data_IF_613912554355
#
_entry.id   IF_613912554355
#
_cell.length_a   1.000
_cell.length_b   1.000
_cell.length_c   1.000
_cell.angle_alpha   90.00
_cell.angle_beta   90.00
_cell.angle_gamma   90.00
#
_symmetry.space_group_name_H-M   'P 1'
#
loop_
_entity.id
_entity.type
_entity.pdbx_description
1 polymer ?
#
# COMPACT_ATOMS: atom_id res chain seq x y z
N UNK A 1 -9.88 -1.14 -4.20
CA UNK A 1 -8.84 -1.94 -4.38
C UNK A 1 -8.21 -1.66 -3.03
N UNK A 2 -7.55 -0.10 -3.02
CA UNK A 2 -6.22 0.34 -2.03
C UNK A 2 -7.08 0.60 -0.62
N UNK A 3 -8.20 0.91 -0.46
CA UNK A 3 -9.25 1.07 1.16
C UNK A 3 -8.57 -0.36 1.70
N UNK A 4 -8.76 -1.41 1.16
CA UNK A 4 -7.49 -2.61 2.21
C UNK A 4 -6.34 -2.76 2.81
N UNK A 5 -5.60 -1.30 2.14
CA UNK A 5 -4.28 -1.46 2.73
C UNK A 5 -3.99 -0.12 3.43
N UNK A 6 -4.96 0.45 3.65
CA UNK A 6 -4.76 1.83 4.72
C UNK A 6 -4.77 1.43 6.35
N UNK A 7 -5.36 0.55 6.43
CA UNK A 7 -5.15 0.78 7.92
C UNK A 7 -3.27 -0.42 8.25
N UNK A 8 -3.18 -1.54 7.61
CA UNK A 8 -1.75 -2.18 7.94
C UNK A 8 -0.94 -1.30 6.97
N UNK A 9 -0.80 -0.30 6.24
CA UNK A 9 -0.11 0.23 5.61
C UNK A 9 -0.57 1.69 5.26
N UNK A 10 -0.77 2.27 4.97
CA UNK A 10 -1.07 3.40 4.69
C UNK A 10 -1.12 4.76 5.88
N UNK A 11 -1.80 4.34 6.27
CA UNK A 11 -1.86 4.96 8.21
C UNK A 11 -0.22 4.98 8.72
N UNK A 12 0.55 4.14 8.73
CA UNK A 12 1.44 3.70 9.18
C UNK A 12 2.76 4.70 7.95
N UNK A 13 2.67 4.86 7.16
CA UNK A 13 3.60 5.01 5.96
C UNK A 13 3.53 6.76 6.52
N UNK A 14 2.00 7.24 6.41
CA UNK A 14 2.03 8.73 6.27
C UNK A 14 2.17 9.33 7.35
N UNK A 15 1.72 8.59 8.73
CA UNK A 15 1.48 9.06 9.78
C UNK A 15 3.04 8.41 10.34
N UNK A 16 4.22 8.36 9.56
CA UNK A 16 5.11 7.66 10.59
C UNK A 16 5.58 7.81 11.90
N UNK A 17 6.17 8.88 12.42
CA UNK A 17 6.45 10.17 13.39
C UNK A 17 5.58 9.19 14.79
N UNK A 18 4.38 10.02 14.30
CA UNK A 18 2.95 10.27 15.15
C UNK A 18 2.76 8.16 15.76
N UNK A 19 2.87 7.49 14.23
CA UNK A 19 2.15 6.17 14.71
C UNK A 19 3.75 5.43 15.78
N UNK A 20 5.50 5.61 15.53
CA UNK A 20 6.03 5.51 16.13
C UNK A 20 5.73 5.89 17.96
N UNK A 21 5.02 7.12 17.70
CA UNK A 21 5.29 7.99 19.14
C UNK A 21 3.72 7.04 20.17
N UNK A 22 2.99 7.07 19.29
CA UNK A 22 1.86 6.81 19.71
C UNK A 22 1.47 5.01 20.46
N UNK A 23 2.09 4.24 19.43
CA UNK A 23 2.43 2.94 20.05
C UNK A 23 3.54 2.21 20.59
N UNK A 24 4.01 3.47 21.15
CA UNK A 24 5.67 3.56 21.51
C UNK A 24 6.50 2.21 21.07
N UNK A 25 6.38 2.65 19.70
CA UNK A 25 7.51 2.28 18.71
C UNK A 25 9.20 2.11 18.18
N UNK A 26 9.91 1.29 17.87
CA UNK A 26 11.38 1.87 17.43
C UNK A 26 10.97 1.54 15.83
N UNK A 27 12.02 2.35 15.09
CA UNK A 27 11.39 2.12 13.29
C UNK A 27 11.56 0.53 12.93
N UNK A 28 12.61 -0.73 14.21
CA UNK A 28 13.34 -2.05 14.03
C UNK A 28 11.80 -2.66 14.37
N UNK A 29 11.55 -1.99 15.30
CA UNK A 29 9.50 -2.98 15.85
C UNK A 29 8.71 -2.71 14.37
N UNK A 30 8.51 -1.56 14.06
CA UNK A 30 7.96 -1.16 13.01
C UNK A 30 8.13 -2.31 12.15
N UNK A 31 9.69 -2.06 11.57
CA UNK A 31 9.79 -2.98 10.17
C UNK A 31 9.51 -4.29 10.33
N UNK A 32 9.84 -5.00 11.90
CA UNK A 32 9.29 -6.30 12.20
C UNK A 32 7.97 -6.53 12.19
N UNK A 33 6.90 -5.64 12.42
CA UNK A 33 5.53 -5.91 12.06
C UNK A 33 4.90 -5.99 10.75
N UNK A 34 5.54 -5.16 9.98
CA UNK A 34 5.92 -5.66 8.38
C UNK A 34 6.29 -6.68 7.85
N UNK A 35 7.51 -6.96 8.20
CA UNK A 35 7.83 -8.29 8.06
C UNK A 35 6.62 -9.46 8.43
N UNK A 36 6.56 -9.67 9.85
CA UNK A 36 5.61 -10.34 10.05
C UNK A 36 4.50 -10.82 8.85
N UNK A 37 3.95 -9.49 8.84
CA UNK A 37 2.91 -9.08 7.58
C UNK A 37 3.05 -10.04 6.41
N UNK A 38 4.20 -9.53 5.80
CA UNK A 38 5.04 -9.84 5.02
C UNK A 38 5.23 -11.52 5.17
N UNK A 39 5.54 -12.11 6.00
CA UNK A 39 5.81 -13.54 5.95
C UNK A 39 4.65 -14.59 5.59
N UNK A 40 3.25 -13.97 6.69
CA UNK A 40 1.99 -14.46 6.54
C UNK A 40 1.11 -14.33 4.86
N UNK A 41 1.70 -12.98 4.54
CA UNK A 41 1.24 -12.77 2.98
C UNK A 41 1.97 -13.36 2.06
N UNK A 42 3.11 -13.84 2.75
CA UNK A 42 3.87 -14.94 1.52
C UNK A 42 3.36 -16.23 1.37
N UNK A 43 3.24 -16.59 2.38
CA UNK A 43 1.91 -18.01 2.68
C UNK A 43 1.12 -18.03 2.03
N UNK A 44 0.21 -16.71 1.93
CA UNK A 44 -1.04 -16.44 1.61
C UNK A 44 -1.27 -16.40 -0.13
N UNK A 45 -0.27 -16.18 -0.65
CA UNK A 45 -0.06 -15.90 -2.02
C UNK A 45 -0.14 -17.74 -2.42
N UNK A 46 0.32 -18.77 -1.80
CA UNK A 46 0.15 -20.02 -2.52
C UNK A 46 -0.97 -20.89 -2.56
N UNK A 47 -1.86 -20.40 -1.66
CA UNK A 47 -2.70 -20.98 -1.23
C UNK A 47 -4.31 -20.07 -2.00
N UNK A 48 -3.91 -18.38 -1.76
CA UNK A 48 -4.98 -17.87 -2.21
C UNK A 48 -6.08 -18.18 -3.77
N UNK A 49 -4.48 -18.30 -4.48
CA UNK A 49 -5.56 -18.34 -6.14
C UNK A 49 -6.53 -19.64 -5.81
N UNK A 50 -6.11 -20.75 -5.42
CA UNK A 50 -7.17 -21.70 -5.24
C UNK A 50 -8.29 -21.51 -4.54
N UNK A 51 -8.43 -20.40 -3.32
CA UNK A 51 -9.80 -20.14 -3.07
C UNK A 51 -10.14 -19.15 -4.01
N UNK A 52 -9.53 -18.30 -4.81
CA UNK A 52 -10.06 -17.37 -5.46
C UNK A 52 -10.87 -18.37 -6.80
N UNK A 53 -10.50 -19.53 -6.98
CA UNK A 53 -11.08 -20.34 -8.58
C UNK A 53 -12.10 -20.70 -7.47
N UNK A 54 -12.14 -20.95 -6.34
CA UNK A 54 -13.27 -21.94 -6.28
C UNK A 54 -14.71 -21.12 -5.53
N UNK A 55 -14.47 -19.55 -5.03
CA UNK A 55 -15.32 -18.83 -4.36
C UNK A 55 -15.45 -17.82 -5.52
N UNK A 56 -16.52 -16.94 -5.47
CA UNK A 56 -17.10 -15.85 -6.08
C UNK A 56 -16.18 -14.61 -5.23
N UNK A 57 -16.04 -13.94 -6.39
CA UNK A 57 -14.63 -12.62 -6.13
C UNK A 57 -15.21 -11.43 -5.15
N UNK A 58 -16.74 -11.26 -5.62
CA UNK A 58 -17.57 -10.82 -4.43
C UNK A 58 -17.45 -10.91 -3.24
N UNK A 59 -17.90 -12.29 -3.04
CA UNK A 59 -17.90 -12.74 -1.28
C UNK A 59 -16.28 -12.75 -0.83
N UNK A 60 -15.42 -13.07 -1.21
CA UNK A 60 -13.91 -12.94 -1.20
C UNK A 60 -13.74 -11.71 -0.82
N UNK A 61 -13.95 -10.89 -1.59
CA UNK A 61 -13.57 -9.29 -1.82
C UNK A 61 -14.21 -8.50 -0.42
N UNK A 62 -15.49 -8.96 -0.36
CA UNK A 62 -16.37 -8.13 0.62
C UNK A 62 -15.97 -8.21 1.96
N UNK A 63 -15.58 -10.00 2.41
CA UNK A 63 -15.10 -10.54 3.55
C UNK A 63 -13.98 -10.18 3.72
N UNK A 64 -13.11 -9.69 3.10
CA UNK A 64 -11.92 -9.26 3.20
C UNK A 64 -11.88 -8.14 3.68
N UNK A 65 -12.11 -7.11 3.29
CA UNK A 65 -12.38 -5.47 3.45
C UNK A 65 -13.20 -5.32 5.05
N UNK A 66 -13.96 -6.26 5.02
CA UNK A 66 -15.06 -6.18 6.44
C UNK A 66 -13.65 -6.50 7.62
N UNK A 67 -13.41 -7.95 7.18
CA UNK A 67 -12.40 -8.40 8.62
C UNK A 67 -11.19 -7.54 8.78
N UNK A 68 -11.07 -7.09 7.66
CA UNK A 68 -9.80 -5.88 8.16
C UNK A 68 -9.92 -4.68 8.84
N UNK A 69 -11.22 -3.97 8.05
CA UNK A 69 -12.13 -3.43 9.24
C UNK A 69 -12.10 -3.35 10.70
N UNK A 70 -12.42 -4.80 10.88
CA UNK A 70 -12.16 -4.95 12.90
C UNK A 70 -10.86 -5.37 13.62
N UNK A 71 -9.90 -5.29 12.40
CA UNK A 71 -8.50 -5.58 12.49
C UNK A 71 -8.27 -3.81 13.16
N UNK A 72 -9.17 -2.57 12.50
CA UNK A 72 -8.51 -1.43 12.68
C UNK A 72 -9.64 -1.21 13.90
N UNK A 73 -10.02 -1.43 14.11
CA UNK A 73 -11.05 -1.44 15.56
C UNK A 73 -10.41 -1.55 16.95
N UNK A 74 -9.53 -2.82 16.83
CA UNK A 74 -8.48 -3.70 17.98
C UNK A 74 -7.46 -2.73 17.78
N UNK A 75 -6.86 -2.54 17.00
CA UNK A 75 -6.14 -0.94 16.47
C UNK A 75 -6.00 -0.04 17.67
N UNK A 76 -7.69 0.79 17.49
CA UNK A 76 -7.61 1.43 17.93
C UNK A 76 -7.40 1.49 19.59
N UNK A 77 -7.24 0.35 20.30
CA UNK A 77 -7.03 0.35 21.89
C UNK A 77 -5.81 0.04 22.39
N UNK A 78 -5.18 0.59 21.33
CA UNK A 78 -3.62 0.74 21.39
C UNK A 78 -3.08 -0.47 21.97
N UNK A 79 -3.07 -1.76 21.39
CA UNK A 79 -2.45 -2.67 21.77
C UNK A 79 -1.26 -2.92 22.01
N UNK A 80 -0.28 -3.74 22.90
CA UNK A 80 1.02 -4.06 23.29
C UNK A 80 1.64 -4.35 22.05
N UNK A 81 2.86 -3.77 21.90
CA UNK A 81 3.71 -4.73 20.76
C UNK A 81 3.54 -5.97 20.34
N UNK A 82 3.38 -7.13 21.07
CA UNK A 82 3.21 -8.41 20.80
C UNK A 82 1.60 -9.20 19.82
N UNK A 83 0.41 -8.27 20.80
CA UNK A 83 -0.68 -8.15 20.30
C UNK A 83 -0.87 -6.97 18.89
N UNK A 84 -0.16 -5.88 18.57
CA UNK A 84 0.18 -5.70 17.45
C UNK A 84 1.05 -6.70 16.53
N UNK A 85 1.90 -6.98 16.81
CA UNK A 85 2.40 -8.26 15.74
C UNK A 85 1.31 -9.13 15.38
N UNK A 86 0.54 -9.58 16.62
CA UNK A 86 -0.28 -10.27 15.53
C UNK A 86 -1.37 -9.85 14.98
N UNK A 87 -1.91 -8.64 14.99
CA UNK A 87 -2.88 -8.12 14.06
C UNK A 87 -2.12 -7.63 12.80
N UNK A 88 -0.60 -7.27 12.59
CA UNK A 88 -0.35 -7.12 11.19
C UNK A 88 -0.08 -8.44 10.45
N UNK A 89 0.07 -9.68 10.99
CA UNK A 89 -0.37 -11.21 11.08
C UNK A 89 -1.54 -11.70 10.26
N UNK A 90 -2.53 -10.62 11.01
CA UNK A 90 -3.98 -11.36 10.48
C UNK A 90 -4.12 -10.30 9.23
N UNK A 91 -3.92 -8.81 9.77
CA UNK A 91 -3.68 -8.22 7.80
C UNK A 91 -3.18 -9.23 6.91
N UNK A 92 -1.95 -9.63 7.12
CA UNK A 92 -1.28 -10.38 5.50
C UNK A 92 -1.77 -11.60 5.39
N UNK A 93 -3.17 -12.25 6.23
CA UNK A 93 -3.63 -13.30 5.76
C UNK A 93 -5.36 -12.67 5.32
N UNK A 94 -6.18 -11.43 5.30
CA UNK A 94 -6.89 -10.85 5.13
C UNK A 94 -6.63 -10.33 3.91
N UNK A 95 -5.75 -9.43 3.76
CA UNK A 95 -5.64 -8.46 2.37
C UNK A 95 -4.93 -9.28 1.52
N UNK A 96 -4.33 -10.81 1.72
CA UNK A 96 -3.55 -11.26 0.73
C UNK A 96 -4.22 -12.41 0.26
N UNK A 97 -4.51 -13.32 1.27
CA UNK A 97 -5.52 -14.44 0.94
C UNK A 97 -6.68 -14.69 0.88
N UNK A 98 -7.75 -13.61 0.96
CA UNK A 98 -9.07 -13.58 0.98
C UNK A 98 -9.24 -12.75 -0.34
N UNK A 99 -8.00 -11.84 -0.48
CA UNK A 99 -8.53 -9.84 -1.15
C UNK A 99 -7.40 -9.98 -2.78
N UNK A 100 -6.51 -10.49 -2.98
CA UNK A 100 -5.40 -10.11 -3.81
C UNK A 100 -5.48 -10.93 -4.96
N UNK A 101 -6.01 -12.07 -5.20
CA UNK A 101 -5.97 -13.18 -6.01
C UNK A 101 -7.66 -13.08 -6.71
N UNK A 102 -8.79 -12.68 -5.55
CA UNK A 102 -10.29 -12.37 -6.10
C UNK A 102 -10.26 -11.12 -6.81
N UNK A 103 -9.55 -9.80 -6.35
CA UNK A 103 -9.05 -8.84 -7.06
C UNK A 103 -8.63 -9.18 -8.22
N UNK A 104 -7.11 -9.71 -8.56
CA UNK A 104 -6.74 -9.58 -10.01
C UNK A 104 -7.95 -10.67 -10.71
N UNK A 105 -8.35 -11.42 -10.15
CA UNK A 105 -9.63 -12.25 -10.81
C UNK A 105 -10.54 -11.16 -11.47
N UNK A 106 -11.25 -10.43 -10.29
CA UNK A 106 -12.13 -9.31 -10.81
C UNK A 106 -12.07 -8.81 -12.01
N UNK A 107 -10.89 -8.12 -11.56
CA UNK A 107 -10.25 -7.07 -12.27
C UNK A 107 -9.96 -7.54 -14.02
N UNK A 108 -9.56 -8.88 -14.25
CA UNK A 108 -9.05 -9.64 -15.77
C UNK A 108 -10.74 -9.80 -16.29
N UNK A 109 -11.56 -10.29 -15.44
CA UNK A 109 -13.07 -10.33 -15.55
C UNK A 109 -13.65 -8.98 -16.39
N UNK A 110 -13.46 -8.29 -15.99
CA UNK A 110 -14.16 -6.83 -15.93
C UNK A 110 -13.35 -5.86 -17.45
N UNK A 111 -11.92 -6.68 -17.36
CA UNK A 111 -11.25 -5.76 -18.64
C UNK A 111 -11.40 -6.97 -20.07
N UNK A 112 -11.79 -7.95 -20.05
CA UNK A 112 -12.00 -8.63 -20.72
C UNK A 112 -10.69 -9.69 -21.67
N UNK A 113 -10.81 -10.01 -22.48
CA UNK A 113 -9.46 -10.39 -23.34
C UNK A 113 -8.94 -9.16 -24.02
N UNK A 114 -9.49 -8.31 -24.79
CA UNK A 114 -8.98 -7.32 -25.20
C UNK A 114 -8.77 -5.75 -24.63
N UNK A 115 -8.79 -6.08 -23.40
CA UNK A 115 -8.45 -4.57 -22.56
C UNK A 115 -7.91 -4.73 -21.06
N UNK A 116 -7.35 -5.90 -20.98
CA UNK A 116 -6.37 -5.85 -19.40
C UNK A 116 -5.40 -4.69 -19.06
N UNK A 117 -4.71 -4.71 -20.13
CA UNK A 117 -3.60 -3.61 -19.65
C UNK A 117 -4.04 -2.29 -19.17
N UNK A 118 -5.09 -2.07 -20.00
CA UNK A 118 -6.20 -1.03 -19.62
C UNK A 118 -6.83 -0.88 -17.98
N UNK A 119 -7.42 -2.19 -18.30
CA UNK A 119 -8.40 -2.23 -16.71
C UNK A 119 -7.07 -2.22 -15.92
N UNK A 120 -6.22 -3.10 -16.03
CA UNK A 120 -5.48 -2.99 -14.82
C UNK A 120 -4.68 -1.74 -14.44
N UNK A 121 -4.19 -0.78 -15.13
CA UNK A 121 -3.82 0.27 -15.51
C UNK A 121 -4.87 1.44 -14.63
N UNK A 122 -6.44 1.28 -15.24
CA UNK A 122 -7.04 2.11 -14.09
C UNK A 122 -7.17 1.82 -12.73
N UNK A 123 -6.95 0.31 -12.50
CA UNK A 123 -6.76 -0.20 -10.80
C UNK A 123 -5.99 0.65 -10.45
N UNK A 124 -4.38 0.87 -11.22
CA UNK A 124 -3.45 0.86 -10.32
C UNK A 124 -3.34 2.97 -9.70
N UNK A 125 -3.71 2.81 -10.93
CA UNK A 125 -4.22 4.38 -11.18
C UNK A 125 -5.08 5.30 -9.88
N UNK A 126 -5.87 4.74 -9.68
CA UNK A 126 -7.25 4.14 -8.59
C UNK A 126 -6.93 4.20 -7.50
N UNK A 127 -5.69 3.45 -7.35
CA UNK A 127 -5.18 2.89 -5.89
C UNK A 127 -4.29 4.03 -5.44
N UNK A 128 -3.99 4.73 -6.25
CA UNK A 128 -2.91 6.11 -5.79
C UNK A 128 -3.63 7.27 -5.57
N UNK A 129 -4.86 7.48 -6.34
CA UNK A 129 -5.86 8.41 -5.46
C UNK A 129 -6.73 8.51 -4.78
N UNK A 130 -7.41 6.94 -4.54
CA UNK A 130 -7.68 6.43 -3.10
C UNK A 130 -6.30 7.12 -1.82
N UNK A 131 -5.44 6.17 -1.79
CA UNK A 131 -4.94 6.01 -0.90
C UNK A 131 -4.42 7.55 -0.52
N UNK A 132 -4.26 8.63 -1.47
CA UNK A 132 -3.79 10.00 -1.16
C UNK A 132 -5.36 10.56 -0.51
N UNK A 133 -6.16 10.37 -1.09
CA UNK A 133 -7.15 10.99 -0.75
C UNK A 133 -7.55 10.39 0.91
N UNK A 134 -7.19 9.51 0.82
CA UNK A 134 -8.03 8.80 2.58
C UNK A 134 -6.32 9.43 3.20
N UNK A 135 -5.66 9.77 3.05
CA UNK A 135 -4.41 9.87 3.68
C UNK A 135 -4.40 11.46 4.17
N UNK A 136 -5.12 12.24 3.32
CA UNK A 136 -5.55 13.25 3.30
C UNK A 136 -6.45 13.86 4.28
N UNK A 137 -7.25 12.69 4.03
CA UNK A 137 -8.66 12.89 5.18
C UNK A 137 -8.27 12.80 6.32
N UNK A 138 -6.97 11.72 6.56
CA UNK A 138 -6.65 11.33 8.00
C UNK A 138 -5.96 12.72 8.19
N UNK A 139 -5.38 13.17 7.36
CA UNK A 139 -4.16 14.25 7.98
C UNK A 139 -5.31 15.32 8.72
N UNK A 140 -6.43 15.49 7.62
CA UNK A 140 -7.20 16.77 8.12
C UNK A 140 -7.85 16.49 9.41
N UNK A 141 -8.29 15.24 9.80
CA UNK A 141 -8.89 14.33 10.63
C UNK A 141 -8.14 15.11 12.27
N UNK A 142 -6.72 14.88 11.86
CA UNK A 142 -5.45 14.92 12.77
C UNK A 142 -5.44 16.18 13.35
N UNK A 143 -5.88 17.43 12.32
CA UNK A 143 -5.47 18.61 12.45
C UNK A 143 -6.54 19.13 13.56
N UNK A 144 -7.83 18.60 13.45
CA UNK A 144 -9.26 19.13 13.86
C UNK A 144 -9.10 18.71 15.60
N UNK A 145 -8.86 17.43 15.45
CA UNK A 145 -8.29 17.34 17.53
C UNK A 145 -7.19 17.69 17.66
N UNK A 146 -5.77 17.80 17.40
CA UNK A 146 -4.49 18.59 17.86
C UNK A 146 -4.86 20.08 17.72
N UNK A 147 -5.45 20.97 18.86
CA UNK A 147 -5.06 21.66 18.66
C UNK A 147 -4.38 22.99 19.51
N UNK A 148 -3.54 23.64 18.43
CA UNK A 148 -2.34 24.63 18.93
C UNK A 148 -0.89 23.78 18.00
N UNK A 149 0.26 24.33 18.67
CA UNK A 149 1.15 23.52 17.77
C UNK A 149 1.39 22.01 18.19
N UNK A 150 1.47 21.22 17.60
CA UNK A 150 1.13 19.66 17.48
C UNK A 150 2.82 19.38 17.86
N UNK A 151 3.50 19.97 17.91
CA UNK A 151 5.16 19.87 18.65
C UNK A 151 5.29 19.78 20.49
N UNK A 152 3.88 20.72 20.91
CA UNK A 152 4.06 21.40 22.32
C UNK A 152 3.14 20.24 22.66
N UNK A 153 2.23 19.23 22.13
CA UNK A 153 0.76 18.11 22.10
C UNK A 153 1.75 17.14 23.08
N UNK A 154 0.93 16.62 23.78
CA UNK A 154 1.60 15.22 24.44
C UNK A 154 0.90 14.22 23.80
N UNK A 155 1.84 13.28 24.20
CA UNK A 155 1.30 11.95 23.58
C UNK A 155 0.11 11.06 23.29
N UNK A 156 -0.45 11.51 24.53
CA UNK A 156 -2.34 11.32 25.21
C UNK A 156 -3.13 12.03 23.94
N UNK A 157 -2.59 13.39 23.93
CA UNK A 157 -3.60 14.29 22.55
C UNK A 157 -2.80 13.56 21.19
N UNK A 158 -2.19 13.49 21.25
CA UNK A 158 -1.91 12.93 19.64
C UNK A 158 -2.88 10.98 19.58
N UNK A 159 -2.63 10.42 20.66
CA UNK A 159 -3.33 9.07 20.63
C UNK A 159 -4.83 9.51 20.44
N UNK A 160 -5.26 10.31 21.25
CA UNK A 160 -6.75 10.71 20.91
C UNK A 160 -6.58 11.19 19.23
N UNK A 161 -6.36 12.11 18.78
CA UNK A 161 -6.68 12.06 17.40
C UNK A 161 -6.17 11.36 16.52
N UNK A 162 -5.19 10.28 16.61
CA UNK A 162 -5.16 9.48 15.68
C UNK A 162 -5.63 8.32 15.58
N UNK A 163 -6.39 7.96 16.84
CA UNK A 163 -7.64 7.05 17.51
C UNK A 163 -8.53 7.43 16.57
N UNK A 164 -9.01 8.78 15.95
CA UNK A 164 -9.81 9.08 15.43
C UNK A 164 -9.64 8.79 13.89
N UNK A 165 -8.96 9.21 13.67
CA UNK A 165 -8.28 9.03 12.45
C UNK A 165 -7.93 7.22 11.76
N UNK A 166 -7.71 6.09 13.15
CA UNK A 166 -8.06 4.99 12.94
C UNK A 166 -9.54 4.58 12.64
N UNK A 167 -10.63 4.61 13.53
CA UNK A 167 -11.56 4.56 13.81
C UNK A 167 -12.62 4.63 12.27
N UNK A 168 -12.30 6.33 11.89
CA UNK A 168 -12.58 6.28 10.36
C UNK A 168 -12.67 6.04 9.21
N UNK A 169 -10.88 5.49 9.16
CA UNK A 169 -10.28 4.99 8.46
C UNK A 169 -11.12 3.18 8.04
N UNK A 170 -11.26 2.88 9.28
CA UNK A 170 -11.86 1.55 9.51
C UNK A 170 -13.02 1.48 9.19
N UNK A 171 -13.83 2.31 9.34
CA UNK A 171 -15.29 2.70 8.77
C UNK A 171 -15.34 2.77 7.37
N UNK A 172 -14.40 3.85 6.92
CA UNK A 172 -14.29 3.42 5.13
C UNK A 172 -14.16 2.65 4.67
N UNK A 173 -13.30 1.49 4.78
CA UNK A 173 -12.82 0.39 5.02
C UNK A 173 -14.00 -1.04 5.00
N UNK A 174 -15.02 -0.73 6.02
CA UNK A 174 -15.98 -1.64 6.12
C UNK A 174 -17.42 -1.16 5.13
N UNK A 175 -17.30 0.37 4.95
CA UNK A 175 -18.38 0.62 4.43
C UNK A 175 -18.43 0.24 2.43
N UNK A 176 -16.83 0.12 2.38
CA UNK A 176 -16.14 -0.05 0.62
C UNK A 176 -16.58 -1.61 0.88
N UNK A 177 -16.26 -2.48 1.83
CA UNK A 177 -16.54 -3.87 1.79
C UNK A 177 -18.15 -4.10 1.90
N UNK A 178 -18.57 -3.67 2.23
CA UNK A 178 -20.45 -3.50 2.07
C UNK A 178 -21.04 -3.31 0.78
N UNK A 179 -20.35 -2.42 0.02
CA UNK A 179 -20.52 -1.71 -0.91
C UNK A 179 -19.66 -2.81 -2.11
N UNK A 180 -18.74 -3.77 -2.48
CA UNK A 180 -18.50 -4.47 -2.83
C UNK A 180 -19.30 -5.83 -2.75
N UNK A 181 -20.19 -6.12 -1.66
CA UNK A 181 -20.87 -7.07 -1.68
C UNK A 181 -22.57 -6.91 -2.08
N UNK A 182 -22.75 -5.83 -2.54
CA UNK A 182 -24.23 -5.20 -2.67
C UNK A 182 -23.70 -4.96 -4.51
N UNK A 183 -22.81 -4.13 -4.90
CA UNK A 183 -22.63 -3.45 -5.89
C UNK A 183 -21.64 -4.67 -7.18
N UNK A 184 -21.18 -5.61 -6.66
CA UNK A 184 -20.13 -5.86 -7.45
C UNK A 184 -20.78 -7.11 -7.68
N UNK A 185 -21.42 -7.12 -8.98
CA UNK A 185 -22.16 -8.27 -10.15
C UNK A 185 -21.33 -9.09 -11.03
N UNK A 186 -20.31 -9.65 -10.36
CA UNK A 186 -19.65 -10.78 -11.49
C UNK A 186 -19.67 -11.77 -11.97
N UNK A 187 -20.34 -12.10 -13.06
CA UNK A 187 -20.68 -13.65 -13.58
C UNK A 187 -19.25 -14.38 -13.97
N UNK A 188 -19.22 -15.64 -13.09
CA UNK A 188 -18.25 -16.26 -13.34
C UNK A 188 -18.53 -17.53 -14.12
N UNK A 189 -17.77 -17.03 -15.42
CA UNK A 189 -18.08 -18.01 -16.75
C UNK A 189 -17.68 -19.17 -16.12
N UNK A 190 -18.63 -20.55 -15.83
CA UNK A 190 -18.33 -22.03 -15.35
C UNK A 190 -17.71 -22.40 -16.29
N UNK A 191 -16.37 -22.79 -16.09
CA UNK A 191 -15.88 -24.10 -16.67
C UNK A 191 -14.01 -23.33 -16.97
N UNK A 192 -13.83 -22.49 -15.97
CA UNK A 192 -12.09 -22.11 -15.39
C UNK A 192 -11.92 -23.58 -14.73
N UNK A 193 -10.68 -24.23 -15.43
CA UNK A 193 -10.35 -25.36 -14.54
C UNK A 193 -9.30 -25.00 -13.29
N UNK A 194 -9.92 -24.82 -12.10
CA UNK A 194 -9.20 -25.21 -10.75
C UNK A 194 -7.92 -25.61 -11.48
N UNK A 195 -6.96 -24.57 -10.85
CA UNK A 195 -5.20 -24.64 -10.49
C UNK A 195 -5.24 -26.11 -9.91
N UNK A 196 -4.55 -26.85 -10.33
CA UNK A 196 -3.69 -27.75 -9.74
C UNK A 196 -2.21 -27.46 -9.05
N UNK A 197 -2.21 -27.85 -7.67
CA UNK A 197 -1.49 -27.03 -6.87
C UNK A 197 0.26 -27.90 -7.77
N UNK A 198 0.36 -28.58 -8.24
CA UNK A 198 0.93 -29.84 -8.57
C UNK A 198 1.89 -28.94 -10.10
N UNK A 199 0.91 -28.29 -11.17
CA UNK A 199 0.80 -27.64 -12.11
C UNK A 199 2.04 -25.89 -11.44
N UNK A 200 1.66 -25.15 -10.48
CA UNK A 200 1.98 -24.35 -9.98
C UNK A 200 3.32 -24.49 -9.36
N UNK A 201 3.67 -25.71 -8.84
CA UNK A 201 4.72 -25.85 -8.81
C UNK A 201 6.00 -26.27 -9.51
N UNK A 202 5.35 -26.88 -11.12
CA UNK A 202 6.04 -26.97 -12.30
C UNK A 202 6.45 -25.58 -12.86
N UNK A 203 5.67 -24.46 -12.64
CA UNK A 203 5.95 -22.53 -13.23
C UNK A 203 6.60 -22.52 -12.70
N UNK A 204 6.67 -23.03 -10.94
CA UNK A 204 7.91 -21.87 -10.48
C UNK A 204 8.92 -22.25 -10.61
N UNK A 205 9.11 -23.41 -11.19
CA UNK A 205 10.41 -24.04 -11.80
C UNK A 205 11.13 -23.75 -12.92
N UNK A 206 9.98 -22.80 -14.02
CA UNK A 206 10.30 -21.94 -15.03
C UNK A 206 11.40 -20.74 -14.93
N UNK A 207 12.10 -20.93 -15.80
CA UNK A 207 13.63 -19.88 -15.24
C UNK A 207 13.02 -18.47 -15.96
N UNK A 208 11.97 -18.08 -16.91
CA UNK A 208 11.26 -17.09 -17.07
C UNK A 208 10.40 -16.28 -15.57
N UNK A 209 9.90 -17.72 -14.97
CA UNK A 209 9.08 -17.15 -14.07
C UNK A 209 9.83 -16.51 -12.87
N UNK A 210 10.44 -17.45 -12.65
CA UNK A 210 11.83 -17.43 -11.82
C UNK A 210 12.34 -15.77 -11.83
N UNK A 211 12.28 -15.07 -13.41
CA UNK A 211 13.57 -14.13 -13.65
C UNK A 211 12.02 -12.79 -13.19
N UNK A 212 11.39 -13.08 -14.00
CA UNK A 212 9.98 -12.10 -13.62
C UNK A 212 9.68 -12.21 -12.25
N UNK A 213 10.21 -12.97 -11.49
CA UNK A 213 9.71 -12.86 -10.10
C UNK A 213 10.75 -11.69 -9.32
N UNK A 214 11.73 -12.02 -9.87
CA UNK A 214 12.63 -11.37 -8.93
C UNK A 214 12.50 -9.99 -9.91
N UNK A 215 12.49 -9.85 -10.82
CA UNK A 215 12.44 -8.42 -11.56
C UNK A 215 11.07 -7.54 -10.44
N UNK A 216 10.18 -8.10 -10.34
CA UNK A 216 8.65 -7.58 -9.35
C UNK A 216 9.65 -6.97 -8.08
N UNK A 217 10.06 -8.38 -7.62
CA UNK A 217 10.97 -8.41 -6.18
C UNK A 217 11.88 -7.22 -6.18
N UNK A 218 12.76 -6.82 -7.28
CA UNK A 218 13.68 -5.90 -6.93
C UNK A 218 13.05 -4.54 -7.05
N UNK A 219 12.04 -4.08 -7.89
CA UNK A 219 11.14 -3.31 -8.07
C UNK A 219 10.42 -2.72 -6.94
N UNK A 220 10.00 -3.97 -6.53
CA UNK A 220 9.31 -3.62 -4.99
C UNK A 220 9.83 -3.06 -3.93
N UNK A 221 11.06 -3.48 -3.53
CA UNK A 221 12.16 -3.38 -3.06
C UNK A 221 12.65 -1.70 -2.80
N UNK A 222 12.70 -1.28 -4.17
CA UNK A 222 12.95 -0.07 -4.60
C UNK A 222 11.43 0.76 -4.27
N UNK A 223 10.52 0.66 -4.84
CA UNK A 223 9.05 1.34 -3.70
C UNK A 223 9.07 1.30 -2.14
N UNK A 224 9.87 0.45 -1.85
CA UNK A 224 9.70 0.79 -0.44
C UNK A 224 10.49 1.84 0.97
N UNK A 225 11.07 2.52 -0.31
CA UNK A 225 11.82 3.98 -0.01
C UNK A 225 10.66 5.13 0.37
N UNK A 226 9.74 4.74 -0.32
CA UNK A 226 8.23 5.59 -0.19
C UNK A 226 7.46 5.46 1.37
N UNK A 227 8.14 4.29 1.94
CA UNK A 227 7.58 4.03 3.10
C UNK A 227 7.86 5.00 4.27
N UNK A 228 9.57 5.80 4.47
CA UNK A 228 10.14 6.55 5.13
C UNK A 228 10.30 8.24 4.63
N UNK A 229 9.08 8.38 3.47
CA UNK A 229 9.14 9.89 3.22
C UNK A 229 9.07 10.78 4.41
N UNK A 230 7.62 10.79 5.32
CA UNK A 230 7.29 11.26 5.96
C UNK A 230 8.39 11.24 7.40
N UNK A 231 8.61 9.98 7.46
CA UNK A 231 9.98 10.13 8.97
C UNK A 231 11.26 10.99 8.05
N UNK A 232 11.42 10.85 6.66
CA UNK A 232 12.81 11.96 6.12
C UNK A 232 12.19 13.09 6.52
N UNK A 233 10.96 13.63 5.64
CA UNK A 233 10.63 15.05 6.33
C UNK A 233 11.16 15.51 7.67
N UNK A 234 10.26 14.58 8.54
CA UNK A 234 10.09 14.93 10.27
C UNK A 234 11.82 15.18 10.75
N UNK A 235 12.48 14.00 10.24
CA UNK A 235 13.95 13.66 10.95
C UNK A 235 14.67 14.62 10.18
N UNK A 236 14.74 15.07 9.22
CA UNK A 236 16.05 15.42 8.17
C UNK A 236 15.75 16.83 7.69
N UNK A 237 14.07 16.91 7.24
CA UNK A 237 13.80 18.45 7.08
C UNK A 237 12.99 19.22 7.71
N UNK A 238 13.01 18.94 9.36
CA UNK A 238 12.78 19.51 10.20
C UNK A 238 11.24 19.92 10.20
N UNK A 239 10.50 19.35 9.26
CA UNK A 239 8.83 19.18 9.19
C UNK A 239 8.23 18.64 10.41
N UNK A 240 7.13 19.78 10.73
CA UNK A 240 6.01 19.57 11.78
C UNK A 240 5.30 18.22 11.29
N UNK A 241 4.90 17.50 12.26
CA UNK A 241 4.39 16.18 12.07
C UNK A 241 2.90 16.15 11.08
N UNK A 242 2.25 17.36 10.39
CA UNK A 242 1.45 17.58 9.78
C UNK A 242 2.01 17.78 8.31
N UNK A 243 2.75 18.54 8.23
CA UNK A 243 3.58 19.02 6.92
C UNK A 243 4.39 17.44 6.59
N UNK A 244 4.56 16.67 7.69
CA UNK A 244 5.71 15.82 7.19
C UNK A 244 4.86 14.23 6.46
N UNK A 245 3.03 14.05 7.56
CA UNK A 245 1.84 13.42 6.38
C UNK A 245 1.94 13.65 5.44
N UNK A 246 1.58 15.41 5.14
CA UNK A 246 0.77 15.58 4.10
C UNK A 246 2.33 15.70 2.80
N UNK A 247 3.46 15.10 2.98
CA UNK A 247 4.59 14.16 1.92
C UNK A 247 3.92 12.96 2.21
N UNK A 248 3.85 12.76 3.09
CA UNK A 248 3.56 11.20 2.96
C UNK A 248 2.43 10.76 1.71
N UNK A 249 1.19 11.50 2.31
CA UNK A 249 -0.22 11.60 1.41
C UNK A 249 0.58 12.00 -0.47
N UNK A 250 0.70 13.21 -0.34
CA UNK A 250 0.91 14.24 -1.53
C UNK A 250 1.69 12.87 -2.86
N UNK A 251 2.93 12.46 -2.29
CA UNK A 251 3.99 11.45 -2.79
C UNK A 251 2.66 10.37 -3.89
N UNK A 252 1.42 10.04 -3.13
CA UNK A 252 0.67 8.87 -3.77
C UNK A 252 -0.11 9.35 -4.98
N UNK A 253 -0.15 10.63 -5.31
CA UNK A 253 -0.74 11.41 -6.18
C UNK A 253 -0.03 11.45 -7.51
N UNK A 254 1.15 11.11 -7.26
CA UNK A 254 2.36 11.21 -8.36
C UNK A 254 2.14 9.80 -9.52
N UNK A 255 2.08 9.08 -8.57
CA UNK A 255 1.68 7.42 -8.81
C UNK A 255 0.85 7.66 -9.92
N UNK A 256 -0.79 8.03 -10.14
CA UNK A 256 -1.55 7.99 -11.01
C UNK A 256 -0.91 8.72 -12.45
N UNK A 257 -0.54 9.93 -12.03
CA UNK A 257 0.51 10.43 -13.26
C UNK A 257 1.77 10.02 -13.95
N UNK A 258 2.26 9.14 -13.25
CA UNK A 258 3.62 8.53 -13.53
C UNK A 258 2.93 7.14 -14.52
N UNK A 259 1.72 6.16 -14.15
CA UNK A 259 1.11 5.66 -14.80
C UNK A 259 0.55 5.90 -15.92
N UNK A 260 0.28 6.99 -16.02
CA UNK A 260 -0.54 7.50 -17.49
C UNK A 260 0.74 7.70 -18.34
N UNK A 261 1.62 8.03 -17.77
CA UNK A 261 2.80 8.82 -18.95
C UNK A 261 3.65 7.82 -19.04
N UNK A 262 3.75 6.55 -18.30
CA UNK A 262 3.85 5.50 -18.84
C UNK A 262 3.93 4.33 -19.43
N UNK A 263 2.54 4.46 -19.57
CA UNK A 263 2.12 3.75 -20.64
C UNK A 263 1.66 4.23 -21.94
N UNK A 264 1.71 5.94 -22.20
CA UNK A 264 2.32 6.37 -23.62
C UNK A 264 3.83 6.39 -24.00
N UNK A 265 4.81 5.89 -22.86
CA UNK A 265 6.32 5.27 -23.33
C UNK A 265 5.86 4.32 -23.63
N UNK A 266 5.30 3.45 -23.32
CA UNK A 266 5.70 2.26 -23.37
C UNK A 266 5.44 1.08 -24.58
N UNK A 267 3.94 1.81 -25.59
CA UNK A 267 3.73 1.67 -26.48
C UNK A 267 4.94 2.15 -27.51
N UNK A 268 5.57 3.53 -27.28
CA UNK A 268 6.29 3.99 -28.18
C UNK A 268 7.67 3.34 -27.74
N UNK A 269 8.57 2.63 -27.02
CA UNK A 269 9.19 2.34 -26.77
C UNK A 269 9.75 0.60 -25.98
N UNK A 270 8.09 -0.01 -26.13
CA UNK A 270 8.76 -1.02 -25.49
C UNK A 270 8.67 -1.51 -24.07
N UNK A 271 8.22 -2.05 -23.62
CA UNK A 271 8.34 -3.17 -22.25
C UNK A 271 9.77 -2.75 -21.68
N UNK A 272 10.53 -3.80 -21.97
CA UNK A 272 12.13 -3.83 -21.63
C UNK A 272 12.68 -2.37 -21.07
N UNK A 273 12.62 -1.38 -22.36
CA UNK A 273 13.13 -0.15 -22.13
C UNK A 273 12.89 0.69 -20.98
N UNK A 274 11.34 0.91 -20.85
CA UNK A 274 10.39 1.57 -19.86
C UNK A 274 11.21 0.93 -18.47
N UNK A 275 10.96 -0.99 -18.75
CA UNK A 275 11.42 -1.19 -16.99
C UNK A 275 12.98 -1.06 -16.57
N UNK A 276 13.43 -0.81 -17.73
CA UNK A 276 15.65 -0.31 -17.44
C UNK A 276 14.86 1.19 -16.73
N UNK A 277 14.71 2.07 -17.62
CA UNK A 277 14.82 3.42 -17.15
C UNK A 277 14.46 3.73 -15.87
N UNK A 278 13.27 2.60 -15.76
CA UNK A 278 12.29 2.77 -14.57
C UNK A 278 12.97 2.55 -13.01
N UNK A 279 14.22 1.55 -13.37
CA UNK A 279 15.30 1.41 -12.24
C UNK A 279 16.29 2.18 -12.33
N UNK A 280 16.60 3.07 -13.57
CA UNK A 280 18.20 3.50 -13.06
C UNK A 280 17.27 5.45 -12.86
N UNK A 281 16.02 5.30 -12.87
CA UNK A 281 15.47 6.74 -12.35
C UNK A 281 15.45 6.48 -11.10
N UNK A 282 15.18 5.16 -10.38
CA UNK A 282 14.86 5.18 -9.15
C UNK A 282 15.95 4.58 -8.07
N UNK A 283 17.06 4.06 -8.92
CA UNK A 283 18.41 4.55 -8.71
C UNK A 283 18.92 5.63 -8.65
N UNK A 284 18.81 6.40 -9.06
CA UNK A 284 19.20 8.12 -8.99
C UNK A 284 18.51 8.33 -7.97
N UNK A 285 17.01 8.20 -7.53
CA UNK A 285 16.44 8.54 -6.53
C UNK A 285 17.25 8.69 -5.32
N UNK A 286 17.09 6.87 -5.13
CA UNK A 286 18.07 6.14 -4.03
C UNK A 286 19.28 6.87 -3.46
N UNK A 287 20.22 7.21 -4.42
CA UNK A 287 21.25 8.35 -4.49
C UNK A 287 21.58 8.96 -3.79
N UNK A 288 20.51 10.12 -4.12
CA UNK A 288 19.90 11.74 -3.95
C UNK A 288 19.79 11.66 -2.32
N UNK A 289 18.58 10.48 -1.81
CA UNK A 289 18.14 10.57 -0.33
C UNK A 289 19.49 9.57 0.66
N UNK A 290 20.62 8.79 -0.15
CA UNK A 290 21.71 8.47 0.80
C UNK A 290 23.14 9.33 0.71
N UNK A 291 22.53 10.43 -0.66
CA UNK A 291 24.08 11.28 -0.44
C UNK A 291 24.57 12.47 0.63
N UNK A 292 23.10 12.39 1.88
CA UNK A 292 23.18 13.23 2.54
C UNK A 292 22.97 15.20 2.03
N UNK A 293 22.88 15.21 0.93
CA UNK A 293 22.60 16.37 -0.04
C UNK A 293 21.50 16.97 0.83
N UNK A 294 20.27 16.39 0.84
CA UNK A 294 19.30 16.45 0.97
C UNK A 294 19.01 17.30 2.69
N UNK A 295 19.44 18.19 2.67
CA UNK A 295 19.43 19.31 4.21
C UNK A 295 17.82 20.01 4.40
N UNK A 296 17.42 20.24 5.40
CA UNK A 296 16.58 21.39 5.23
C UNK A 296 16.36 22.66 4.67
N UNK A 297 17.38 22.86 4.43
CA UNK A 297 17.40 24.10 3.62
C UNK A 297 17.18 23.80 2.37
N UNK A 298 17.16 23.22 1.84
CA UNK A 298 17.18 22.47 0.28
C UNK A 298 15.51 21.74 -0.24
N UNK A 299 14.63 22.46 0.73
CA UNK A 299 13.02 21.77 0.10
C UNK A 299 13.14 21.56 -1.48
N UNK A 300 13.45 22.18 -2.14
CA UNK A 300 13.07 22.28 -3.63
C UNK A 300 13.96 20.69 -4.30
N UNK A 301 15.40 20.14 -3.99
CA UNK A 301 15.45 19.28 -4.06
C UNK A 301 14.92 18.33 -3.61
N UNK A 302 14.27 17.87 -2.52
CA UNK A 302 13.96 17.04 -1.27
C UNK A 302 12.28 16.64 -2.60
N UNK A 303 11.72 17.61 -2.85
CA UNK A 303 10.15 17.26 -3.94
C UNK A 303 10.58 17.06 -5.08
N UNK A 304 11.89 17.27 -5.64
CA UNK A 304 12.43 16.79 -7.20
C UNK A 304 12.65 15.57 -6.64
N UNK A 305 13.24 14.86 -5.72
CA UNK A 305 13.67 13.74 -5.30
C UNK A 305 12.73 12.73 -5.32
N UNK A 306 11.60 13.03 -4.23
CA UNK A 306 10.27 12.22 -4.31
C UNK A 306 9.85 12.46 -6.06
N UNK A 307 9.69 13.39 -6.73
CA UNK A 307 9.29 13.13 -8.24
C UNK A 307 9.72 11.90 -8.57
N UNK A 308 11.39 12.09 -8.51
CA UNK A 308 12.10 10.92 -9.26
C UNK A 308 11.86 9.59 -8.76
N UNK A 309 11.75 9.27 -7.71
CA UNK A 309 11.62 8.06 -6.85
C UNK A 309 10.31 7.89 -7.40
N UNK A 310 9.33 8.38 -7.24
CA UNK A 310 7.75 8.13 -7.19
C UNK A 310 7.20 7.82 -9.03
N UNK A 311 8.71 8.01 -9.95
CA UNK A 311 8.39 7.82 -11.48
C UNK A 311 9.12 6.56 -11.45
N UNK A 312 10.28 6.27 -11.13
CA UNK A 312 11.07 4.36 -10.82
C UNK A 312 9.91 3.71 -10.67
N UNK A 313 9.57 4.11 -9.11
CA UNK A 313 8.29 2.97 -8.67
C UNK A 313 7.25 2.53 -9.44
#
# INVERSE_FOLDING_TARGET
AESIYILPYVLARIFRPTFLEVFDLTNLELGTLFSTYGIVAFLSYIFGGVLADKFSPKKLLSSSLILTSLGGVFMMTYPPYYSLQMLFAYWGFTTVFLFWAPMIKATSILGGLNRQGKTFSFLDAGRGIVASSIGLLGVFIFSLVVIGDISESSTEEKQDAFKYVIGISSLIVFIVGVVVYTFLNIKIKGDERIGDLKSMIKLLKSRSVVLTGLIILTAYMGYKITDIYSLYASEIMLFDEIRAAKVGAYQQYLRPITCVLIAFFTDKKGNINVIIAGFIVMLIGAVLFASGIITASLELIFILSLIIVATGT
#
